data_IF_658494656523
#
_entry.id   IF_658494656523
#
_cell.length_a   1.000
_cell.length_b   1.000
_cell.length_c   1.000
_cell.angle_alpha   90.00
_cell.angle_beta   90.00
_cell.angle_gamma   90.00
#
_symmetry.space_group_name_H-M   'P 1'
#
loop_
_entity.id
_entity.type
_entity.pdbx_description
1 polymer ?
#
# COMPACT_ATOMS: atom_id res chain seq x y z
N UNK A 1 -1.22 24.17 -31.33
CA UNK A 1 -1.00 22.90 -31.50
C UNK A 1 -0.36 22.48 -29.87
N UNK A 2 -0.57 23.50 -29.05
CA UNK A 2 -0.13 22.94 -27.62
C UNK A 2 -1.11 22.76 -26.33
N UNK A 3 -2.23 21.69 -25.99
CA UNK A 3 -3.06 21.99 -24.91
C UNK A 3 -2.93 20.22 -24.51
N UNK A 4 -2.35 19.07 -24.58
CA UNK A 4 -2.79 17.52 -24.61
C UNK A 4 -2.12 17.51 -22.99
N UNK A 5 -1.91 17.97 -22.33
CA UNK A 5 -1.28 17.69 -21.04
C UNK A 5 -1.70 18.74 -19.83
N UNK A 6 -2.69 19.00 -19.73
CA UNK A 6 -3.20 19.54 -17.96
C UNK A 6 -3.09 18.43 -17.17
N UNK A 7 -1.95 18.29 -15.85
CA UNK A 7 -2.11 17.53 -15.14
C UNK A 7 -3.86 17.65 -14.52
N UNK A 8 -4.20 16.69 -14.31
CA UNK A 8 -5.11 16.28 -13.76
C UNK A 8 -4.85 17.02 -12.44
N UNK A 9 -5.72 18.29 -12.33
CA UNK A 9 -6.11 18.77 -10.81
C UNK A 9 -6.71 17.86 -9.97
N UNK A 10 -6.31 16.81 -8.67
CA UNK A 10 -6.61 16.18 -7.77
C UNK A 10 -7.00 17.27 -6.96
N UNK A 11 -8.81 16.77 -6.46
CA UNK A 11 -9.36 17.80 -5.68
C UNK A 11 -9.06 16.90 -3.98
N UNK A 12 -8.46 17.17 -3.53
CA UNK A 12 -8.31 16.06 -2.24
C UNK A 12 -9.57 16.35 -1.34
N UNK A 13 -10.27 15.15 -1.07
CA UNK A 13 -11.87 15.54 -0.49
C UNK A 13 -11.66 14.87 1.08
N UNK A 14 -11.38 15.87 2.60
CA UNK A 14 -11.23 15.20 4.07
C UNK A 14 -12.48 14.37 4.14
N UNK A 15 -13.79 14.15 3.61
CA UNK A 15 -15.06 14.36 3.98
C UNK A 15 -15.15 13.01 4.80
N UNK A 16 -15.62 12.79 6.08
CA UNK A 16 -15.74 11.57 6.87
C UNK A 16 -14.38 11.09 7.61
N UNK A 17 -13.24 11.60 7.34
CA UNK A 17 -11.79 11.02 8.00
C UNK A 17 -11.84 12.29 8.82
N UNK A 18 -11.56 12.03 10.13
CA UNK A 18 -10.42 12.90 11.20
C UNK A 18 -8.92 13.14 11.04
N UNK A 19 -8.14 14.23 11.18
CA UNK A 19 -6.83 14.01 10.73
C UNK A 19 -5.90 12.85 11.38
N UNK A 20 -6.39 12.52 12.53
CA UNK A 20 -5.99 11.35 13.17
C UNK A 20 -5.78 10.18 12.46
N UNK A 21 -7.12 9.83 12.08
CA UNK A 21 -7.81 8.72 10.65
C UNK A 21 -6.77 9.13 9.51
N UNK A 22 -6.55 10.46 8.99
CA UNK A 22 -5.70 10.36 8.19
C UNK A 22 -4.30 9.90 8.30
N UNK A 23 -3.51 10.67 8.93
CA UNK A 23 -2.49 10.56 9.50
C UNK A 23 -2.02 8.75 9.80
N UNK A 24 -3.39 8.13 10.30
CA UNK A 24 -2.91 6.54 10.76
C UNK A 24 -2.97 5.48 9.72
N UNK A 25 -3.92 6.24 8.31
CA UNK A 25 -3.86 5.45 7.15
C UNK A 25 -2.54 5.75 6.43
N UNK A 26 -1.99 7.15 6.32
CA UNK A 26 -0.72 7.52 5.71
C UNK A 26 0.36 6.41 6.19
N UNK A 27 0.26 6.43 7.84
CA UNK A 27 1.24 5.22 8.30
C UNK A 27 0.98 3.91 7.66
N UNK A 28 0.00 3.43 7.49
CA UNK A 28 -0.58 2.21 6.29
C UNK A 28 -0.09 1.50 5.57
N UNK A 29 -0.16 2.94 4.24
CA UNK A 29 0.54 3.49 3.50
C UNK A 29 2.36 3.06 3.25
N UNK A 30 2.80 3.62 4.28
CA UNK A 30 3.91 3.89 4.21
C UNK A 30 4.52 2.23 4.66
N UNK A 31 4.23 1.72 5.20
CA UNK A 31 4.87 0.17 5.91
C UNK A 31 4.95 -0.45 4.75
N UNK A 32 4.09 -0.75 3.80
CA UNK A 32 4.28 -1.61 2.54
C UNK A 32 5.13 -1.20 1.89
N UNK A 33 5.30 0.41 1.49
CA UNK A 33 6.09 0.86 0.23
C UNK A 33 7.07 1.04 0.63
N UNK A 34 7.83 1.10 1.73
CA UNK A 34 8.99 0.66 2.31
C UNK A 34 9.68 -0.81 2.42
N UNK A 35 8.92 -1.93 2.96
CA UNK A 35 9.11 -2.98 2.38
C UNK A 35 9.10 -3.19 1.12
N UNK A 36 8.55 -2.70 0.12
CA UNK A 36 8.61 -3.06 -1.16
C UNK A 36 10.08 -2.37 -2.13
N UNK A 37 9.94 -0.76 -1.39
CA UNK A 37 11.39 -0.63 -1.72
C UNK A 37 12.41 -1.12 -1.00
N UNK A 38 12.56 -1.76 0.42
CA UNK A 38 13.74 -2.41 0.69
C UNK A 38 14.03 -3.75 -0.12
N UNK A 39 12.67 -4.60 -0.64
CA UNK A 39 13.17 -5.72 -1.12
C UNK A 39 13.51 -5.84 -2.54
N UNK A 40 12.79 -4.73 -3.29
CA UNK A 40 13.28 -4.16 -4.52
C UNK A 40 15.39 -3.89 -4.79
N UNK A 41 15.67 -3.43 -3.90
CA UNK A 41 17.03 -3.07 -3.86
C UNK A 41 17.97 -4.62 -3.37
N UNK A 42 17.21 -5.31 -2.39
CA UNK A 42 17.39 -7.04 -1.88
C UNK A 42 17.92 -7.79 -3.12
N UNK A 43 16.71 -7.84 -4.21
CA UNK A 43 16.65 -8.50 -5.26
C UNK A 43 17.52 -7.98 -6.74
N UNK A 44 17.54 -6.73 -6.59
CA UNK A 44 18.35 -6.58 -7.83
C UNK A 44 20.46 -6.14 -6.82
N UNK A 45 20.82 -6.66 -5.51
CA UNK A 45 21.57 -6.95 -4.98
C UNK A 45 21.71 -8.51 -5.71
N UNK A 46 20.95 -9.26 -5.66
CA UNK A 46 20.72 -10.45 -5.48
C UNK A 46 20.97 -11.39 -4.19
N UNK A 47 20.36 -10.73 -2.87
CA UNK A 47 20.49 -11.15 -1.92
C UNK A 47 18.91 -12.08 -1.41
N UNK A 48 17.70 -11.76 -2.57
CA UNK A 48 16.83 -12.56 -2.43
C UNK A 48 16.53 -13.40 -4.20
N UNK A 49 15.91 -13.92 -4.40
CA UNK A 49 15.90 -14.43 -5.68
C UNK A 49 14.93 -13.89 -6.99
N UNK A 50 13.17 -13.93 -6.23
CA UNK A 50 12.27 -13.54 -6.70
C UNK A 50 11.74 -12.38 -5.70
N UNK A 51 10.42 -11.49 -5.86
CA UNK A 51 9.79 -10.68 -5.56
C UNK A 51 8.78 -10.03 -6.59
N UNK A 52 7.40 -9.95 -6.01
CA UNK A 52 6.23 -9.72 -6.89
C UNK A 52 5.61 -8.44 -6.47
N UNK A 53 6.24 -7.28 -6.88
CA UNK A 53 6.23 -6.01 -6.04
C UNK A 53 4.34 -5.33 -6.38
N UNK A 54 4.30 -4.87 -5.10
CA UNK A 54 3.14 -4.10 -5.61
C UNK A 54 3.45 -2.70 -5.41
N UNK A 55 4.59 -1.93 -5.64
CA UNK A 55 5.36 -0.76 -5.78
C UNK A 55 4.08 0.37 -6.57
N UNK A 56 3.52 1.33 -5.76
CA UNK A 56 2.64 2.25 -5.94
C UNK A 56 1.16 1.58 -6.42
N UNK A 57 0.93 0.24 -6.11
CA UNK A 57 -0.50 -0.01 -5.52
C UNK A 57 -1.02 -0.15 -4.47
N UNK A 58 0.07 0.62 -3.30
CA UNK A 58 -0.70 -0.04 -1.97
C UNK A 58 -1.80 0.29 -1.30
N UNK A 59 -2.17 1.17 -1.80
CA UNK A 59 -3.77 1.87 -1.17
C UNK A 59 -4.53 0.98 -1.52
N UNK A 60 -4.76 0.29 -2.45
CA UNK A 60 -5.31 -0.30 -3.03
C UNK A 60 -5.93 -1.52 -1.86
N UNK A 61 -4.87 -2.00 -2.00
CA UNK A 61 -4.91 -3.41 -0.66
C UNK A 61 -4.42 -2.47 0.75
N UNK A 62 -4.24 -1.51 1.27
CA UNK A 62 -4.45 -1.34 2.21
C UNK A 62 -5.82 -0.37 2.86
N UNK A 63 -6.23 0.47 1.50
CA UNK A 63 -7.95 1.18 1.74
C UNK A 63 -9.05 0.24 2.06
N UNK A 64 -9.08 -0.70 0.85
CA UNK A 64 -9.72 -2.08 1.44
C UNK A 64 -9.64 -3.12 2.41
N UNK A 65 -8.70 -3.14 2.74
CA UNK A 65 -8.40 -4.11 4.36
C UNK A 65 -8.95 -3.35 5.35
N UNK A 66 -8.12 -1.56 5.60
CA UNK A 66 -8.74 -0.47 6.35
C UNK A 66 -10.19 -0.47 6.48
N UNK A 67 -11.21 -0.98 5.68
CA UNK A 67 -12.69 -0.54 5.77
C UNK A 67 -13.32 -2.14 5.87
N UNK A 68 -12.20 -3.04 5.59
CA UNK A 68 -12.85 -4.21 6.41
C UNK A 68 -13.06 -3.97 7.97
N UNK A 69 -13.95 -5.02 8.48
CA UNK A 69 -14.08 -5.89 9.95
C UNK A 69 -12.54 -6.62 9.99
N UNK A 70 -12.46 -7.06 11.12
CA UNK A 70 -11.47 -8.20 11.60
C UNK A 70 -11.87 -9.60 11.31
N UNK A 71 -12.70 -9.81 11.40
CA UNK A 71 -13.30 -11.28 11.32
C UNK A 71 -13.53 -11.47 9.79
N UNK A 72 -13.71 -10.33 8.82
CA UNK A 72 -14.13 -10.40 7.39
C UNK A 72 -12.90 -11.33 6.81
N UNK A 73 -13.61 -12.12 5.57
CA UNK A 73 -12.13 -12.82 4.78
C UNK A 73 -12.26 -12.24 3.45
N UNK A 74 -10.39 -12.08 3.35
CA UNK A 74 -9.84 -11.29 2.27
C UNK A 74 -9.14 -12.51 1.65
N UNK A 75 -8.99 -12.44 0.36
CA UNK A 75 -8.11 -13.73 -0.53
C UNK A 75 -7.52 -12.91 -1.50
N UNK A 76 -6.35 -12.43 -0.82
CA UNK A 76 -5.34 -11.34 -1.73
C UNK A 76 -4.63 -12.60 -2.63
N UNK A 77 -3.91 -11.79 -3.34
CA UNK A 77 -3.45 -12.50 -4.61
C UNK A 77 -1.59 -11.58 -4.50
N UNK A 78 -0.83 -11.95 -5.12
CA UNK A 78 0.31 -10.97 -5.58
C UNK A 78 -0.01 -9.72 -5.69
N UNK A 79 0.80 -8.92 -4.94
CA UNK A 79 0.76 -7.64 -4.95
C UNK A 79 0.12 -6.92 -4.33
N UNK A 80 -0.07 -7.39 -3.10
CA UNK A 80 -1.34 -7.30 -1.66
C UNK A 80 -0.38 -7.30 -0.81
N UNK A 81 0.67 -7.14 -0.55
CA UNK A 81 1.19 -6.64 0.66
C UNK A 81 0.22 -5.80 1.85
N UNK A 82 -0.05 -5.00 1.03
CA UNK A 82 -0.80 -3.78 2.28
C UNK A 82 -1.85 -4.98 3.11
N UNK A 83 -2.34 -5.78 2.88
CA UNK A 83 -3.40 -6.64 3.47
C UNK A 83 -2.89 -6.83 5.17
N UNK A 84 -1.75 -7.30 4.70
CA UNK A 84 -0.69 -8.26 5.85
C UNK A 84 -0.25 -6.88 6.15
N UNK A 85 0.42 -5.87 6.27
CA UNK A 85 0.76 -5.15 6.69
C UNK A 85 -0.80 -4.25 7.43
N UNK A 86 -1.53 -3.92 6.93
CA UNK A 86 -2.87 -3.38 7.57
C UNK A 86 -3.47 -4.31 8.85
N UNK A 87 -3.69 -5.57 8.69
CA UNK A 87 -3.83 -6.90 9.24
C UNK A 87 -2.95 -7.17 10.66
N UNK A 88 -1.90 -6.00 10.84
CA UNK A 88 -0.94 -6.52 11.83
C UNK A 88 -0.05 -7.72 11.70
N UNK A 89 -0.02 -8.34 10.18
CA UNK A 89 0.70 -9.39 10.43
C UNK A 89 2.43 -9.31 10.77
N UNK A 90 2.42 -10.29 11.92
CA UNK A 90 4.51 -10.10 11.64
C UNK A 90 5.21 -10.32 10.18
N UNK A 91 6.05 -9.12 10.61
CA UNK A 91 6.46 -9.85 9.02
C UNK A 91 7.82 -10.29 9.03
N UNK A 92 8.74 -11.34 10.14
CA UNK A 92 9.49 -12.33 10.13
C UNK A 92 8.73 -13.04 9.48
N UNK A 93 7.42 -13.30 9.33
CA UNK A 93 6.02 -14.09 8.53
C UNK A 93 5.76 -14.22 7.29
N UNK A 94 6.56 -13.23 6.74
CA UNK A 94 6.00 -12.75 5.35
C UNK A 94 7.65 -12.80 4.50
#
# INVERSE_FOLDING_TARGET
>A
MESLLSKPEIQFNKSGFSNEQLIELYKKLLKPRLIEQKMLILLRQGKISKWFSGYGQEAISVGTTFAMQDDEYILPMHRNLGVFTTRNVPLYRL
#
